data_IF_748034613543
#
_entry.id   IF_748034613543
#
_cell.length_a   1.000
_cell.length_b   1.000
_cell.length_c   1.000
_cell.angle_alpha   90.00
_cell.angle_beta   90.00
_cell.angle_gamma   90.00
#
_symmetry.space_group_name_H-M   'P 1'
#
loop_
_entity.id
_entity.type
_entity.pdbx_description
1 polymer ?
#
# COMPACT_ATOMS: atom_id res chain seq x y z
N UNK A 1 -19.68 -26.71 -10.25
CA UNK A 1 -19.49 -26.60 -8.65
C UNK A 1 -17.73 -27.15 -8.91
N UNK A 2 -17.61 -28.12 -9.74
CA UNK A 2 -16.05 -28.68 -9.90
C UNK A 2 -15.30 -27.76 -10.61
N UNK A 3 -15.31 -26.24 -11.25
CA UNK A 3 -14.51 -25.09 -12.15
C UNK A 3 -14.34 -24.11 -10.73
N UNK A 4 -14.86 -24.22 -9.89
CA UNK A 4 -14.64 -23.38 -8.11
C UNK A 4 -13.74 -23.77 -7.32
N UNK A 5 -14.16 -25.25 -7.53
CA UNK A 5 -12.47 -25.97 -6.79
C UNK A 5 -11.40 -25.90 -7.52
N UNK A 6 -11.25 -26.05 -8.84
CA UNK A 6 -10.19 -25.57 -9.41
C UNK A 6 -9.26 -24.27 -9.63
N UNK A 7 -10.22 -23.49 -9.59
CA UNK A 7 -9.71 -21.93 -8.96
C UNK A 7 -9.50 -21.92 -7.63
N UNK A 8 -9.99 -22.86 -6.81
CA UNK A 8 -9.69 -22.68 -5.49
C UNK A 8 -8.32 -23.02 -5.11
N UNK A 9 -7.71 -24.03 -5.81
CA UNK A 9 -6.36 -24.57 -5.98
C UNK A 9 -5.50 -23.34 -6.29
N UNK A 10 -5.92 -22.34 -7.24
CA UNK A 10 -5.04 -21.70 -7.62
C UNK A 10 -5.25 -20.25 -7.28
N UNK A 11 -5.95 -20.27 -6.26
CA UNK A 11 -6.56 -18.85 -5.22
C UNK A 11 -4.80 -18.63 -4.36
N UNK A 12 -4.26 -18.00 -4.53
CA UNK A 12 -3.28 -17.33 -3.49
C UNK A 12 -4.58 -16.69 -2.49
N UNK A 13 -4.56 -17.67 -1.21
CA UNK A 13 -4.63 -17.14 0.12
C UNK A 13 -3.70 -16.17 0.62
N UNK A 14 -4.32 -14.76 0.97
CA UNK A 14 -3.69 -13.67 1.13
C UNK A 14 -4.21 -13.05 2.54
N UNK A 15 -2.81 -12.81 3.38
CA UNK A 15 -3.51 -12.18 4.71
C UNK A 15 -2.38 -10.68 4.58
N UNK A 16 -3.52 -9.72 4.93
CA UNK A 16 -2.64 -8.82 4.96
C UNK A 16 -2.46 -7.90 6.36
N UNK A 17 -1.53 -7.70 6.63
CA UNK A 17 -1.81 -6.62 8.08
C UNK A 17 -1.43 -5.30 7.72
N UNK A 18 -2.07 -4.24 7.84
CA UNK A 18 -2.11 -3.31 7.70
C UNK A 18 -2.04 -2.41 8.74
N UNK A 19 -0.25 -2.12 8.83
CA UNK A 19 0.26 -1.66 10.43
C UNK A 19 -0.50 0.01 9.69
N UNK A 20 0.02 0.98 10.75
CA UNK A 20 0.42 2.25 10.66
C UNK A 20 1.88 2.98 10.13
N UNK A 21 2.69 1.74 10.22
CA UNK A 21 4.37 1.86 10.29
C UNK A 21 4.42 0.88 8.82
N UNK A 22 4.19 -0.17 8.94
CA UNK A 22 4.92 -0.85 7.75
C UNK A 22 3.01 -1.76 7.08
N UNK A 23 3.10 -2.54 6.06
CA UNK A 23 1.95 -2.96 5.51
C UNK A 23 2.81 -4.62 5.31
N UNK A 24 2.28 -5.94 5.79
CA UNK A 24 3.17 -6.87 5.64
C UNK A 24 1.62 -7.79 4.72
N UNK A 25 2.69 -8.78 3.90
CA UNK A 25 1.50 -9.77 3.11
C UNK A 25 2.18 -11.33 2.90
N UNK A 26 0.91 -12.30 3.99
CA UNK A 26 1.29 -13.01 3.98
C UNK A 26 0.51 -14.48 3.07
N UNK A 27 0.92 -15.45 2.02
CA UNK A 27 0.48 -15.74 1.07
C UNK A 27 0.98 -17.69 2.19
N UNK A 28 -0.36 -17.83 1.98
CA UNK A 28 -0.61 -19.43 2.60
C UNK A 28 0.47 -20.30 1.64
N UNK A 29 1.20 -20.98 2.49
CA UNK A 29 2.38 -21.95 1.87
C UNK A 29 4.09 -21.46 1.54
N UNK A 30 3.61 -19.55 1.48
CA UNK A 30 4.99 -19.21 1.31
C UNK A 30 5.43 -18.25 2.09
N UNK A 31 4.45 -18.18 2.99
CA UNK A 31 5.04 -17.13 4.37
C UNK A 31 5.21 -15.27 3.90
N UNK A 32 5.88 -14.94 4.86
CA UNK A 32 5.60 -13.33 4.32
C UNK A 32 6.22 -12.95 3.35
N UNK A 33 5.38 -12.52 2.10
CA UNK A 33 6.13 -12.10 0.86
C UNK A 33 6.23 -10.70 0.55
N UNK A 34 5.49 -9.80 1.40
CA UNK A 34 5.80 -8.20 1.47
C UNK A 34 5.92 -7.97 2.86
N UNK A 35 7.08 -7.04 3.10
CA UNK A 35 7.06 -6.26 4.32
C UNK A 35 7.58 -4.97 4.19
N UNK A 36 6.75 -3.98 3.92
CA UNK A 36 6.89 -2.39 2.91
C UNK A 36 6.18 -1.41 4.08
N UNK A 37 6.83 -0.46 3.95
CA UNK A 37 5.95 0.57 4.90
C UNK A 37 5.00 1.18 4.44
N UNK A 38 4.15 1.34 5.08
CA UNK A 38 2.78 1.73 5.04
C UNK A 38 2.70 3.55 4.55
N UNK A 39 3.65 3.71 3.57
CA UNK A 39 3.74 5.11 2.82
C UNK A 39 3.41 5.54 1.64
N UNK A 40 2.78 5.70 1.37
CA UNK A 40 2.60 6.93 -0.31
C UNK A 40 3.17 8.04 -0.04
N UNK A 41 3.81 8.18 -2.03
CA UNK A 41 4.13 9.55 -1.93
C UNK A 41 3.29 10.08 -3.90
N UNK A 42 2.11 11.16 -3.08
CA UNK A 42 1.52 11.30 -4.28
C UNK A 42 2.00 12.80 -5.06
N UNK A 43 1.79 12.79 -6.09
CA UNK A 43 1.82 13.75 -7.34
C UNK A 43 0.69 15.05 -6.86
N UNK A 44 0.91 15.83 -6.24
CA UNK A 44 -0.17 16.86 -6.42
C UNK A 44 -0.25 17.87 -7.94
N UNK A 45 -0.90 17.51 -8.34
CA UNK A 45 -1.25 18.64 -10.05
C UNK A 45 -2.04 19.97 -9.81
N UNK A 46 -1.88 20.53 -10.01
CA UNK A 46 -2.59 22.06 -10.23
C UNK A 46 -3.89 21.93 -10.50
N UNK A 47 -4.63 22.15 -9.50
CA UNK A 47 -6.72 21.76 -10.03
C UNK A 47 -7.19 20.83 -10.65
N UNK A 48 -7.67 20.20 -9.90
CA UNK A 48 -8.90 19.09 -9.97
C UNK A 48 -8.72 18.20 -11.00
N UNK A 49 -7.41 17.71 -10.85
CA UNK A 49 -7.00 16.30 -11.66
C UNK A 49 -6.78 15.46 -10.79
N UNK A 50 -6.72 14.11 -10.96
CA UNK A 50 -6.73 12.66 -10.21
C UNK A 50 -5.12 12.79 -9.60
N UNK A 51 -5.35 12.24 -8.37
CA UNK A 51 -4.02 12.70 -7.19
C UNK A 51 -3.15 11.41 -8.15
N UNK A 52 -2.45 11.29 -9.12
CA UNK A 52 -1.60 9.82 -9.30
C UNK A 52 -0.25 9.14 -7.91
N UNK A 53 0.02 8.16 -8.09
CA UNK A 53 0.98 7.44 -6.89
C UNK A 53 2.22 7.68 -7.59
N UNK A 54 3.32 8.26 -7.37
CA UNK A 54 4.70 8.81 -7.67
C UNK A 54 5.47 7.27 -6.81
N UNK A 55 5.17 6.74 -5.72
CA UNK A 55 5.71 5.91 -5.02
C UNK A 55 5.04 5.13 -4.17
N UNK A 56 5.63 4.12 -3.56
CA UNK A 56 4.55 3.61 -2.06
C UNK A 56 5.98 2.01 -2.16
N UNK A 57 5.44 2.17 -0.43
CA UNK A 57 6.33 1.34 0.34
C UNK A 57 7.79 1.88 0.74
N UNK A 58 8.65 1.34 0.71
CA UNK A 58 10.24 1.70 0.83
C UNK A 58 10.64 2.98 0.22
N UNK A 59 10.68 3.27 -1.08
CA UNK A 59 10.59 4.44 -1.91
C UNK A 59 9.82 5.69 -1.57
N UNK A 60 8.67 5.65 -1.42
CA UNK A 60 7.71 6.77 -0.88
C UNK A 60 8.43 7.18 1.24
N UNK A 61 8.62 5.95 1.57
CA UNK A 61 9.47 6.21 3.22
C UNK A 61 10.39 7.18 3.13
N UNK A 62 11.57 6.80 2.06
CA UNK A 62 12.58 7.54 1.87
C UNK A 62 12.51 9.36 1.22
N UNK A 63 11.10 9.63 0.99
CA UNK A 63 10.77 10.86 0.59
C UNK A 63 9.99 11.48 1.32
N UNK A 64 9.93 11.12 2.68
CA UNK A 64 9.93 11.65 3.97
C UNK A 64 9.99 13.09 4.47
N UNK A 65 9.35 14.18 4.53
CA UNK A 65 10.35 15.29 4.85
C UNK A 65 11.02 16.10 3.80
N UNK A 66 10.84 15.13 1.92
CA UNK A 66 12.24 15.75 1.11
C UNK A 66 11.43 15.69 -0.30
N UNK A 67 10.21 15.83 -0.19
CA UNK A 67 9.46 15.94 -1.47
C UNK A 67 9.38 17.22 -1.75
N UNK A 68 9.78 17.87 -3.24
CA UNK A 68 9.25 19.26 -3.93
C UNK A 68 7.96 19.33 -3.38
N UNK A 69 7.62 20.39 -3.76
CA UNK A 69 5.70 20.99 -3.58
C UNK A 69 4.92 19.70 -4.10
N UNK A 70 5.40 19.53 -5.18
CA UNK A 70 4.69 19.13 -6.39
C UNK A 70 4.29 17.52 -5.86
N UNK A 71 5.02 16.95 -4.69
CA UNK A 71 4.67 15.61 -4.22
C UNK A 71 4.44 16.11 -2.68
N UNK A 72 3.89 14.61 -2.30
CA UNK A 72 3.36 14.58 -0.73
C UNK A 72 3.36 13.39 -0.23
N UNK A 73 4.41 13.18 0.72
CA UNK A 73 4.45 11.67 1.06
C UNK A 73 3.65 11.42 2.33
N UNK A 74 3.12 10.47 2.31
CA UNK A 74 2.18 10.34 3.88
C UNK A 74 2.07 9.13 3.96
N UNK A 75 1.17 8.80 5.35
CA UNK A 75 1.18 7.25 5.77
C UNK A 75 -0.45 7.22 6.01
N UNK A 76 -1.23 7.03 4.93
CA UNK A 76 -2.47 6.88 4.95
C UNK A 76 -2.93 5.94 6.34
N UNK A 77 -2.49 5.10 6.59
CA UNK A 77 -2.79 4.08 8.35
C UNK A 77 -2.21 5.34 9.54
N UNK A 78 -2.66 5.34 10.30
CA UNK A 78 -2.26 6.66 11.26
C UNK A 78 -3.20 6.41 12.61
N UNK A 79 -2.85 6.06 13.86
CA UNK A 79 -2.95 5.77 15.00
C UNK A 79 -4.43 4.80 14.99
N UNK A 80 -4.27 3.65 14.26
CA UNK A 80 -5.17 2.82 14.10
C UNK A 80 -6.12 2.51 13.41
N UNK A 81 -6.23 4.00 12.77
CA UNK A 81 -7.92 4.24 11.60
C UNK A 81 -6.72 4.61 10.23
N UNK A 82 -7.91 4.71 9.25
CA UNK A 82 -7.71 5.00 8.12
C UNK A 82 -8.03 6.95 8.16
N UNK A 83 -6.39 7.15 8.27
CA UNK A 83 -6.68 8.86 7.77
C UNK A 83 -6.97 9.29 7.16
N UNK A 84 -6.17 9.05 5.77
CA UNK A 84 -6.62 9.42 4.60
C UNK A 84 -6.87 8.29 3.46
N UNK A 85 -8.04 8.34 3.20
CA UNK A 85 -8.38 7.65 1.77
C UNK A 85 -7.98 7.73 0.37
N UNK A 86 -6.67 9.00 0.34
CA UNK A 86 -6.33 9.41 -1.07
C UNK A 86 -7.27 10.53 -1.53
#
# INVERSE_FOLDING_TARGET
>A
MLFKKIRGLFSNDLSIDLGTANTLIYVKGQGIVLDEPSVVAIRQDRMGALKSIAAVGKEAKQMLGRTPKSIVAIRPMKDGVIADFL
#
